data_IF_257684897580
#
_entry.id   IF_257684897580
#
_cell.length_a   1.000
_cell.length_b   1.000
_cell.length_c   1.000
_cell.angle_alpha   90.00
_cell.angle_beta   90.00
_cell.angle_gamma   90.00
#
_symmetry.space_group_name_H-M   'P 1'
#
loop_
_entity.id
_entity.type
_entity.pdbx_description
1 polymer ?
#
# COMPACT_ATOMS: atom_id res chain seq x y z
N UNK A 1 0.57 -10.05 15.02
CA UNK A 1 1.80 -9.29 14.87
C UNK A 1 1.03 -8.06 14.57
N UNK A 2 2.17 -7.02 14.08
CA UNK A 2 1.89 -5.68 13.66
C UNK A 2 1.83 -5.49 11.77
N UNK A 3 1.03 -5.06 11.37
CA UNK A 3 0.88 -5.28 9.68
C UNK A 3 0.67 -4.10 9.64
N UNK A 4 1.43 -3.12 8.57
CA UNK A 4 0.75 -1.67 7.79
C UNK A 4 0.96 -2.08 6.26
N UNK A 5 -0.33 -1.74 6.13
CA UNK A 5 -1.04 -2.30 4.23
C UNK A 5 -0.81 -1.03 3.85
N UNK A 6 -0.49 -0.58 2.70
CA UNK A 6 -0.62 0.55 1.91
C UNK A 6 -0.93 -0.13 0.83
N UNK A 7 -2.18 0.22 0.38
CA UNK A 7 -2.81 0.06 -0.90
C UNK A 7 -4.41 0.71 -1.06
N UNK A 8 -4.80 0.30 -2.12
CA UNK A 8 -6.52 0.83 -2.02
C UNK A 8 -7.08 -0.26 -1.07
N UNK A 9 -8.28 0.56 -0.47
CA UNK A 9 -9.43 0.06 0.66
C UNK A 9 -10.52 0.84 0.58
N UNK A 10 -11.90 0.03 0.49
CA UNK A 10 -13.15 0.13 0.33
C UNK A 10 -12.86 1.36 -0.66
N UNK A 11 -12.00 0.81 -2.58
CA UNK A 11 -12.46 1.31 -3.54
C UNK A 11 -13.21 -0.58 -4.43
N UNK A 12 -13.58 -0.18 -5.77
CA UNK A 12 -13.95 -0.91 -6.66
C UNK A 12 -12.70 -1.31 -7.48
N UNK A 13 -11.21 -1.07 -6.89
CA UNK A 13 -10.48 -1.83 -7.86
C UNK A 13 -10.15 -3.34 -7.27
N UNK A 14 -9.43 -4.05 -8.24
CA UNK A 14 -9.30 -5.04 -7.78
C UNK A 14 -8.20 -5.76 -6.82
N UNK A 15 -6.74 -4.61 -6.81
CA UNK A 15 -6.06 -4.13 -5.61
C UNK A 15 -6.67 -3.97 -4.10
N UNK A 16 -7.66 -2.77 -4.16
CA UNK A 16 -8.30 -2.71 -2.73
C UNK A 16 -9.35 -3.50 -2.72
N UNK A 17 -9.89 -5.00 -3.57
CA UNK A 17 -10.61 -6.47 -3.33
C UNK A 17 -9.34 -7.34 -2.55
N UNK A 18 -8.72 -7.16 -3.09
CA UNK A 18 -7.52 -8.24 -2.88
C UNK A 18 -6.98 -7.46 -1.33
N UNK A 19 -6.40 -6.67 -0.83
CA UNK A 19 -6.09 -5.92 0.22
C UNK A 19 -6.80 -6.27 1.34
N UNK A 20 -8.26 -6.11 1.14
CA UNK A 20 -9.47 -6.29 1.83
C UNK A 20 -9.62 -7.63 2.18
N UNK A 21 -9.21 -8.55 1.18
CA UNK A 21 -9.53 -10.29 1.28
C UNK A 21 -8.41 -10.30 2.00
N UNK A 22 -7.52 -10.15 1.90
CA UNK A 22 -6.04 -10.45 3.37
C UNK A 22 -6.24 -9.62 4.40
N UNK A 23 -6.41 -8.65 4.42
CA UNK A 23 -6.35 -7.26 5.48
C UNK A 23 -7.83 -7.89 6.52
N UNK A 24 -8.72 -8.02 6.41
CA UNK A 24 -10.17 -7.82 7.22
C UNK A 24 -9.77 -9.79 8.06
N UNK A 25 -9.50 -10.94 7.27
CA UNK A 25 -9.19 -11.67 7.93
C UNK A 25 -7.61 -11.75 9.15
N UNK A 26 -6.89 -10.87 8.44
CA UNK A 26 -5.99 -11.00 9.67
C UNK A 26 -6.13 -10.27 10.97
N UNK A 27 -7.19 -8.96 11.06
CA UNK A 27 -8.17 -8.69 11.57
C UNK A 27 -9.05 -9.31 12.67
N UNK A 28 -9.49 -10.59 11.84
CA UNK A 28 -10.29 -12.06 12.40
C UNK A 28 -9.61 -12.57 13.36
N UNK A 29 -8.07 -12.81 12.70
CA UNK A 29 -6.86 -13.78 13.36
C UNK A 29 -6.20 -13.03 14.32
N UNK A 30 -6.54 -11.96 15.06
CA UNK A 30 -6.10 -10.97 16.06
C UNK A 30 -5.42 -10.47 16.09
N UNK A 31 -4.30 -10.48 14.62
CA UNK A 31 -3.60 -8.89 14.11
C UNK A 31 -4.08 -7.65 14.24
N UNK A 32 -3.01 -7.15 14.48
CA UNK A 32 -3.04 -5.42 14.67
C UNK A 32 -3.01 -4.99 12.88
N UNK A 33 -3.70 -4.52 12.48
CA UNK A 33 -3.86 -4.04 11.01
C UNK A 33 -3.46 -2.24 11.34
N UNK A 34 -2.86 -1.96 10.27
CA UNK A 34 -3.32 -0.22 10.26
C UNK A 34 -2.86 0.18 8.46
N UNK A 35 -4.09 -0.07 7.98
CA UNK A 35 -4.24 0.26 6.54
C UNK A 35 -4.40 1.65 6.29
N UNK A 36 -2.88 2.01 5.31
CA UNK A 36 -2.59 3.43 4.79
C UNK A 36 -3.27 3.08 3.56
N UNK A 37 -4.07 4.15 3.31
CA UNK A 37 -4.79 4.37 1.32
C UNK A 37 -5.13 5.88 1.38
N UNK A 38 -5.70 5.85 -0.36
CA UNK A 38 -5.68 7.09 -0.60
C UNK A 38 -6.85 7.80 -0.13
N UNK A 39 -6.37 8.83 -0.17
CA UNK A 39 -7.45 10.21 0.17
C UNK A 39 -9.09 10.00 -0.91
N UNK A 40 -9.84 10.31 -0.41
CA UNK A 40 -11.37 10.40 -1.02
C UNK A 40 -11.45 11.04 -2.54
N UNK A 41 -10.72 11.81 -2.48
CA UNK A 41 -10.86 13.02 -3.56
C UNK A 41 -9.58 12.48 -4.56
N UNK A 42 -9.11 11.58 -4.62
CA UNK A 42 -8.02 10.85 -5.11
C UNK A 42 -7.79 9.27 -5.06
N UNK A 43 -8.40 8.66 -5.67
CA UNK A 43 -7.70 6.91 -5.64
C UNK A 43 -7.63 5.79 -6.56
N UNK A 44 -7.39 4.57 -6.48
CA UNK A 44 -7.64 3.66 -7.54
C UNK A 44 -8.84 3.09 -7.66
N UNK A 45 -9.52 3.22 -8.92
CA UNK A 45 -11.07 2.48 -8.95
C UNK A 45 -11.86 3.78 -9.55
N UNK A 46 -13.49 3.64 -9.51
CA UNK A 46 -14.11 4.64 -9.75
C UNK A 46 -14.81 4.75 -8.63
N UNK A 47 -15.21 3.92 -7.79
CA UNK A 47 -16.03 4.41 -6.54
C UNK A 47 -15.80 4.13 -5.37
N UNK A 48 -15.54 5.03 -3.73
CA UNK A 48 -15.56 4.44 -2.80
C UNK A 48 -16.80 2.92 -2.44
N UNK A 49 -16.22 2.31 -1.72
CA UNK A 49 -17.38 1.06 -1.93
C UNK A 49 -17.61 0.72 -0.63
N UNK A 50 -17.27 1.28 0.75
CA UNK A 50 -17.34 1.26 2.28
C UNK A 50 -17.27 2.50 2.80
N UNK A 51 -17.25 2.47 4.56
CA UNK A 51 -16.84 3.41 5.31
C UNK A 51 -15.47 2.64 5.78
N UNK A 52 -14.68 3.49 6.20
CA UNK A 52 -13.01 3.00 6.87
C UNK A 52 -13.30 2.67 7.80
N UNK A 53 -12.75 1.69 8.75
CA UNK A 53 -12.86 1.01 10.10
C UNK A 53 -11.17 1.67 10.81
N UNK A 54 -11.63 1.66 12.24
CA UNK A 54 -10.55 2.84 12.72
C UNK A 54 -9.21 2.18 12.87
N UNK A 55 -8.84 1.12 11.99
CA UNK A 55 -7.50 0.86 11.74
C UNK A 55 -7.21 1.38 10.18
N UNK A 56 -8.13 2.30 9.45
CA UNK A 56 -7.75 2.79 8.58
C UNK A 56 -7.44 4.20 8.24
N UNK A 57 -6.49 5.09 7.54
CA UNK A 57 -5.57 6.38 6.92
C UNK A 57 -5.60 6.37 5.93
N UNK A 58 -6.64 7.25 5.52
CA UNK A 58 -6.57 8.24 4.50
C UNK A 58 -5.51 8.85 4.18
N UNK A 59 -4.26 8.86 3.81
CA UNK A 59 -2.99 9.61 3.30
C UNK A 59 -2.13 9.75 2.32
N UNK A 60 -2.60 9.50 1.17
CA UNK A 60 -1.58 10.00 0.00
C UNK A 60 -2.90 9.90 -1.15
N UNK A 61 -2.49 9.99 -2.49
CA UNK A 61 -2.89 10.15 -3.62
C UNK A 61 -2.43 9.23 -4.71
N UNK A 62 -2.98 8.63 -5.49
CA UNK A 62 -2.45 7.77 -6.82
C UNK A 62 -0.68 8.78 -7.33
N UNK A 63 -0.31 7.27 -8.38
CA UNK A 63 0.85 8.00 -8.30
C UNK A 63 0.82 8.83 -9.55
N UNK A 64 -0.18 8.81 -10.34
CA UNK A 64 -1.12 10.10 -11.36
C UNK A 64 -1.85 11.16 -11.02
N UNK A 65 -1.53 11.52 -9.81
CA UNK A 65 -2.19 12.77 -9.25
C UNK A 65 -1.24 14.26 -9.75
N UNK A 66 -1.84 15.37 -9.62
CA UNK A 66 -1.10 16.51 -10.02
C UNK A 66 -1.43 17.73 -9.20
N UNK A 67 -0.41 17.68 -8.20
CA UNK A 67 0.68 17.33 -7.48
C UNK A 67 0.43 16.05 -6.74
N UNK A 68 1.25 14.89 -7.08
CA UNK A 68 1.39 13.88 -5.71
C UNK A 68 1.11 13.89 -4.51
N UNK A 69 0.72 13.70 -3.27
CA UNK A 69 0.31 13.64 -1.96
C UNK A 69 0.76 12.78 -0.92
N UNK A 70 1.12 12.77 -0.29
CA UNK A 70 1.49 12.06 0.75
C UNK A 70 2.13 12.03 1.99
N UNK A 71 1.19 12.00 2.87
CA UNK A 71 1.46 12.56 4.41
C UNK A 71 2.16 11.40 5.19
N UNK A 72 3.39 11.38 5.48
CA UNK A 72 4.76 10.35 5.89
C UNK A 72 4.32 10.14 7.17
N UNK A 73 3.71 10.91 7.96
CA UNK A 73 3.75 10.76 9.55
C UNK A 73 2.95 9.52 9.90
N UNK A 74 1.62 9.01 9.49
CA UNK A 74 1.13 7.36 9.62
C UNK A 74 2.02 6.45 9.12
N UNK A 75 3.03 6.59 8.26
CA UNK A 75 3.84 5.52 7.82
C UNK A 75 4.92 5.74 8.99
N UNK A 76 5.56 6.76 9.44
CA UNK A 76 6.78 7.39 10.45
C UNK A 76 6.48 6.29 11.78
N UNK A 77 4.99 6.83 12.32
CA UNK A 77 4.65 6.68 13.95
C UNK A 77 3.73 5.36 14.02
N UNK A 78 2.86 4.81 13.03
CA UNK A 78 2.59 3.94 13.26
C UNK A 78 3.59 2.32 13.59
N UNK A 79 3.45 1.41 14.65
CA UNK A 79 4.22 0.61 14.66
C UNK A 79 3.96 -0.73 14.12
N UNK A 80 4.78 -0.62 13.31
CA UNK A 80 4.34 -2.21 12.26
C UNK A 80 5.64 -3.02 12.23
N UNK A 81 5.64 -4.30 12.56
CA UNK A 81 7.27 -5.43 12.23
C UNK A 81 6.86 -6.00 10.55
N UNK A 82 5.79 -5.66 10.04
CA UNK A 82 5.29 -5.96 8.49
C UNK A 82 5.12 -4.63 7.78
N UNK A 83 5.29 -4.46 6.84
CA UNK A 83 5.10 -3.45 5.60
C UNK A 83 4.77 -4.03 4.59
N UNK A 84 3.20 -4.06 3.98
CA UNK A 84 2.50 -4.75 2.84
C UNK A 84 2.54 -3.62 1.95
N UNK A 85 2.54 -3.66 1.02
CA UNK A 85 2.60 -3.15 -0.21
C UNK A 85 1.88 -3.55 -1.43
N UNK A 86 0.73 -3.04 -1.79
CA UNK A 86 -0.16 -3.14 -2.97
C UNK A 86 -0.36 -2.86 -3.71
N UNK A 87 0.16 -3.20 -5.32
CA UNK A 87 -0.09 -2.67 -6.40
C UNK A 87 0.62 -1.32 -6.68
N UNK A 88 1.98 -1.37 -6.12
CA UNK A 88 2.95 0.04 -6.40
C UNK A 88 3.14 0.61 -7.39
N UNK A 89 3.02 0.14 -8.55
CA UNK A 89 2.35 0.77 -9.45
C UNK A 89 1.63 2.05 -9.80
N UNK A 90 0.18 2.09 -8.71
CA UNK A 90 -0.69 2.80 -8.04
C UNK A 90 -0.50 4.18 -7.20
N UNK A 91 0.77 3.82 -6.44
CA UNK A 91 1.33 4.40 -5.33
C UNK A 91 2.01 5.47 -5.65
N UNK A 92 2.03 6.89 -5.42
CA UNK A 92 3.30 7.44 -4.90
C UNK A 92 4.52 7.40 -4.53
N UNK A 93 5.36 6.72 -5.48
CA UNK A 93 6.38 5.52 -5.58
C UNK A 93 7.98 6.58 -4.71
N UNK A 94 7.72 7.91 -5.57
CA UNK A 94 8.70 8.43 -5.25
C UNK A 94 8.98 9.43 -3.94
N UNK A 95 7.20 9.85 -3.82
CA UNK A 95 7.25 10.34 -2.31
C UNK A 95 7.48 8.67 -1.30
N UNK A 96 7.01 7.95 -1.57
CA UNK A 96 7.31 6.70 -0.90
C UNK A 96 8.62 6.50 -0.52
N UNK A 97 9.57 6.49 -1.13
CA UNK A 97 10.93 6.74 -1.50
C UNK A 97 11.83 7.37 -0.61
N UNK A 98 11.14 8.93 -0.44
CA UNK A 98 11.87 9.40 0.40
C UNK A 98 11.83 8.91 2.13
N UNK A 99 11.11 8.34 2.22
CA UNK A 99 10.47 7.98 3.43
C UNK A 99 11.13 6.42 3.67
N UNK A 100 11.38 5.96 2.64
CA UNK A 100 11.26 3.96 2.18
C UNK A 100 12.58 3.68 3.63
N UNK A 101 13.70 3.95 3.13
CA UNK A 101 14.67 3.97 4.35
C UNK A 101 14.13 4.22 6.10
N UNK A 102 13.23 4.29 6.70
CA UNK A 102 12.79 4.51 7.94
C UNK A 102 11.82 3.73 8.08
N UNK A 103 10.97 3.19 7.02
CA UNK A 103 10.31 1.94 7.24
C UNK A 103 11.09 0.87 7.02
N UNK A 104 11.57 0.59 6.24
CA UNK A 104 12.42 -0.50 5.93
C UNK A 104 13.89 -1.39 7.35
N UNK A 105 14.17 -0.19 7.95
CA UNK A 105 14.95 0.07 9.34
C UNK A 105 13.86 -0.71 10.44
N UNK A 106 12.63 -0.43 10.58
CA UNK A 106 11.94 -0.91 11.30
C UNK A 106 11.34 -2.37 11.37
N UNK A 107 10.78 -2.17 10.18
CA UNK A 107 9.91 -3.73 9.25
C UNK A 107 10.37 -4.09 8.06
N UNK A 108 9.93 -5.42 8.21
CA UNK A 108 10.25 -6.51 7.01
C UNK A 108 9.19 -6.00 5.71
N UNK A 109 9.42 -5.51 4.46
CA UNK A 109 9.21 -4.62 3.43
C UNK A 109 8.03 -5.82 2.22
N UNK A 110 7.06 -5.95 2.09
CA UNK A 110 6.58 -7.10 1.15
C UNK A 110 6.21 -6.32 -0.24
N UNK A 111 6.09 -6.72 -0.97
CA UNK A 111 5.18 -5.85 -2.66
C UNK A 111 4.72 -6.97 -2.97
N UNK A 112 3.54 -6.62 -3.28
CA UNK A 112 2.86 -7.75 -3.89
C UNK A 112 2.02 -6.93 -5.62
N UNK A 113 2.74 -7.56 -5.90
CA UNK A 113 2.53 -7.47 -7.23
C UNK A 113 0.99 -7.56 -8.42
N UNK A 114 0.56 -6.77 -8.51
CA UNK A 114 -0.71 -6.50 -9.42
C UNK A 114 -0.94 -6.47 -10.76
N UNK A 115 0.67 -5.87 -11.83
CA UNK A 115 0.64 -5.24 -13.09
C UNK A 115 0.69 -6.87 -13.51
N UNK A 116 -0.26 -6.16 -14.52
CA UNK A 116 0.05 -7.60 -15.71
C UNK A 116 1.04 -7.22 -16.80
N UNK A 117 1.95 -6.32 -17.01
CA UNK A 117 3.55 -6.44 -17.35
C UNK A 117 4.14 -5.48 -16.69
N UNK A 118 5.62 -6.28 -16.79
CA UNK A 118 6.76 -5.02 -16.44
C UNK A 118 6.61 -3.90 -16.65
N UNK A 119 6.81 -2.85 -16.19
CA UNK A 119 6.43 -1.43 -16.24
C UNK A 119 7.92 -0.97 -16.69
N UNK A 120 8.46 0.12 -17.58
CA UNK A 120 9.59 0.35 -17.82
C UNK A 120 9.76 1.91 -17.21
N UNK A 121 8.78 1.83 -15.80
CA UNK A 121 9.16 3.34 -15.03
C UNK A 121 10.77 2.62 -14.11
N UNK A 122 11.34 3.43 -14.03
CA UNK A 122 12.72 3.68 -13.13
C UNK A 122 12.08 3.47 -11.81
N UNK A 123 11.35 4.37 -11.23
CA UNK A 123 11.17 4.20 -10.31
C UNK A 123 10.13 3.19 -9.17
N UNK A 124 9.74 2.32 -10.06
CA UNK A 124 9.28 1.30 -9.62
C UNK A 124 10.18 0.06 -9.21
N UNK A 125 11.54 0.48 -9.34
CA UNK A 125 12.78 -0.77 -8.81
C UNK A 125 13.57 -0.17 -7.91
N UNK A 126 13.21 1.13 -7.27
CA UNK A 126 14.41 1.92 -6.35
C UNK A 126 14.23 1.14 -4.90
N UNK A 127 13.36 0.12 -4.84
CA UNK A 127 13.17 -0.22 -3.42
C UNK A 127 13.39 -1.75 -2.85
N UNK A 128 14.63 -1.69 -2.40
CA UNK A 128 15.03 -3.17 -1.76
C UNK A 128 14.30 -3.90 -0.78
N UNK A 129 12.95 -4.59 -1.11
CA UNK A 129 12.06 -5.08 -0.87
C UNK A 129 12.95 -6.76 0.12
N UNK A 130 12.23 -7.22 1.27
CA UNK A 130 12.81 -8.44 1.63
C UNK A 130 11.72 -9.45 1.15
N UNK A 131 10.39 -9.35 0.80
CA UNK A 131 10.46 -9.91 -0.39
C UNK A 131 9.32 -9.60 -1.27
N UNK A 132 9.04 -9.69 -2.48
CA UNK A 132 7.81 -9.95 -3.69
C UNK A 132 7.26 -10.90 -3.78
N UNK A 133 5.91 -10.84 -3.80
CA UNK A 133 4.85 -11.43 -3.87
C UNK A 133 4.01 -11.40 -5.12
N UNK A 134 4.38 -12.29 -6.16
CA UNK A 134 3.66 -12.42 -7.51
C UNK A 134 2.74 -13.86 -7.89
N UNK A 135 1.92 -12.62 -8.67
CA UNK A 135 0.40 -14.09 -8.85
C UNK A 135 1.19 -14.66 -10.46
N UNK A 136 1.96 -14.16 -11.33
CA UNK A 136 3.05 -14.16 -12.69
C UNK A 136 4.34 -14.19 -12.47
N UNK A 137 4.73 -15.57 -12.87
CA UNK A 137 5.57 -15.97 -13.08
C UNK A 137 7.16 -14.76 -14.22
N UNK A 138 6.94 -13.65 -14.35
CA UNK A 138 7.15 -12.72 -15.13
C UNK A 138 8.41 -11.46 -13.72
N UNK A 139 7.92 -12.24 -12.53
CA UNK A 139 8.41 -11.13 -11.62
C UNK A 139 9.21 -12.36 -10.53
#
# INVERSE_FOLDING_TARGET
>A
MRIGLMGGWNTDSGASLHSELIGRPWVGDGHDLRVLTFYKDNFHGTQITGEDEDYVVRCFTTSVADPPRLDPRPFLTNNYEVFVVEDLGMLPKDLLARIYHRIHKKADSVNIIHDGKLTEDPSFYQFDWDAIVCFDERY
#
